data_IF_619800828732
#
_entry.id   IF_619800828732
#
_cell.length_a   1.000
_cell.length_b   1.000
_cell.length_c   1.000
_cell.angle_alpha   90.00
_cell.angle_beta   90.00
_cell.angle_gamma   90.00
#
_symmetry.space_group_name_H-M   'P 1'
#
loop_
_entity.id
_entity.type
_entity.pdbx_description
1 polymer ?
#
# COMPACT_ATOMS: atom_id res chain seq x y z
N UNK A 1 53.47 32.54 -5.01
CA UNK A 1 52.13 32.06 -5.62
C UNK A 1 52.50 31.06 -4.39
N UNK A 2 51.51 31.38 -3.32
CA UNK A 2 51.41 30.52 -2.10
C UNK A 2 50.34 29.20 -2.35
N UNK A 3 50.77 27.70 -2.47
CA UNK A 3 49.55 26.90 -2.30
C UNK A 3 49.48 26.82 -0.81
N UNK A 4 47.86 27.15 -0.59
CA UNK A 4 47.69 26.87 0.70
C UNK A 4 47.31 25.23 1.31
N UNK A 5 48.08 24.62 1.62
CA UNK A 5 48.00 23.41 2.25
C UNK A 5 46.69 23.27 3.16
N UNK A 6 45.86 22.61 2.44
CA UNK A 6 44.65 22.46 3.22
C UNK A 6 44.60 20.94 4.11
N UNK A 7 44.45 21.70 5.69
CA UNK A 7 44.75 20.84 6.64
C UNK A 7 43.54 20.02 6.75
N UNK A 8 44.70 18.64 6.54
CA UNK A 8 43.61 17.00 6.79
C UNK A 8 42.67 16.94 8.04
N UNK A 9 42.33 17.83 8.83
CA UNK A 9 41.26 17.87 9.70
C UNK A 9 40.16 18.18 9.10
N UNK A 10 39.76 19.26 8.17
CA UNK A 10 39.36 19.77 7.39
C UNK A 10 38.98 19.29 6.10
N UNK A 11 39.69 18.27 5.60
CA UNK A 11 39.79 17.08 4.69
C UNK A 11 38.63 15.74 5.16
N UNK A 12 38.79 15.31 6.39
CA UNK A 12 37.82 14.27 6.99
C UNK A 12 36.94 15.22 7.89
N UNK A 13 36.25 16.46 7.86
CA UNK A 13 35.72 16.70 7.95
C UNK A 13 34.60 16.95 6.96
N UNK A 14 35.15 17.36 5.84
CA UNK A 14 34.65 17.53 4.41
C UNK A 14 33.91 16.05 4.10
N UNK A 15 34.47 14.75 3.91
CA UNK A 15 34.58 13.67 3.90
C UNK A 15 33.21 13.16 5.04
N UNK A 16 32.97 13.74 5.91
CA UNK A 16 32.07 13.18 7.15
C UNK A 16 30.61 13.71 6.34
N UNK A 17 30.78 15.24 6.22
CA UNK A 17 29.73 15.88 5.42
C UNK A 17 29.07 15.56 4.27
N UNK A 18 29.81 15.01 3.76
CA UNK A 18 29.36 14.55 2.34
C UNK A 18 29.04 12.84 2.33
N UNK A 19 29.67 12.19 3.33
CA UNK A 19 28.77 11.10 4.19
C UNK A 19 27.46 11.33 4.91
N UNK A 20 27.35 12.37 5.59
CA UNK A 20 26.22 13.06 5.95
C UNK A 20 24.75 13.46 4.76
N UNK A 21 25.35 14.31 4.03
CA UNK A 21 24.78 14.72 3.03
C UNK A 21 23.99 13.64 1.89
N UNK A 22 24.77 12.30 1.76
CA UNK A 22 23.86 11.49 1.18
C UNK A 22 23.00 10.45 1.80
N UNK A 23 22.28 11.28 3.54
CA UNK A 23 20.91 11.05 3.60
C UNK A 23 20.20 11.49 2.45
N UNK A 24 20.06 11.28 1.46
CA UNK A 24 19.01 11.69 0.56
C UNK A 24 17.74 10.86 0.88
N UNK A 25 16.39 11.89 0.99
CA UNK A 25 15.59 11.04 1.36
C UNK A 25 14.89 10.59 0.34
N UNK A 26 14.66 9.15 0.94
CA UNK A 26 14.27 8.09 -0.22
C UNK A 26 12.76 8.64 -0.34
N UNK A 27 12.39 9.25 -1.25
CA UNK A 27 11.39 9.40 -1.71
C UNK A 27 10.32 8.03 -2.09
N UNK A 28 8.93 7.85 -1.01
CA UNK A 28 8.62 6.73 -1.72
C UNK A 28 8.02 6.81 -3.00
N UNK A 29 8.45 5.89 -3.84
CA UNK A 29 7.83 5.67 -5.46
C UNK A 29 7.03 4.38 -4.96
N UNK A 30 5.55 4.68 -5.19
CA UNK A 30 4.54 3.71 -5.04
C UNK A 30 4.16 3.68 -6.33
N UNK A 31 4.27 2.40 -6.91
CA UNK A 31 3.30 2.27 -7.99
C UNK A 31 2.36 1.07 -7.77
N UNK A 32 1.36 0.82 -8.42
CA UNK A 32 0.05 -0.16 -8.39
C UNK A 32 0.26 -0.83 -9.87
N UNK A 33 0.14 -2.13 -9.52
CA UNK A 33 -0.31 -3.21 -10.69
C UNK A 33 -1.07 -3.79 -10.76
N UNK A 34 -1.87 -3.49 -11.67
CA UNK A 34 -3.19 -4.13 -12.17
C UNK A 34 -3.71 -5.77 -12.80
N UNK A 35 -3.63 -6.65 -12.09
CA UNK A 35 -3.92 -7.71 -12.40
C UNK A 35 -4.69 -7.84 -13.91
N UNK A 36 -5.74 -7.15 -14.07
CA UNK A 36 -6.42 -7.37 -15.16
C UNK A 36 -5.46 -6.99 -16.28
N UNK A 37 -4.38 -6.45 -16.69
CA UNK A 37 -3.32 -5.64 -17.53
C UNK A 37 -2.83 -6.61 -17.88
N UNK A 38 -3.19 -8.02 -17.72
CA UNK A 38 -2.76 -9.37 -18.41
C UNK A 38 -3.45 -9.52 -19.29
N UNK A 39 -4.31 -9.21 -19.49
CA UNK A 39 -5.85 -9.51 -20.58
C UNK A 39 -6.31 -8.42 -21.81
N UNK A 40 -5.37 -7.45 -21.62
CA UNK A 40 -5.13 -6.03 -22.33
C UNK A 40 -4.22 -7.01 -24.00
N UNK A 41 -4.98 -6.39 -25.24
CA UNK A 41 -4.34 -6.44 -26.38
C UNK A 41 -2.73 -5.89 -26.87
N UNK A 42 -1.89 -6.46 -27.37
CA UNK A 42 -1.16 -6.15 -28.17
C UNK A 42 -0.97 -4.68 -28.72
N UNK A 43 0.08 -3.48 -28.47
CA UNK A 43 0.97 -3.35 -27.83
C UNK A 43 0.79 -3.10 -25.91
N UNK A 44 -0.59 -3.31 -26.06
CA UNK A 44 -1.11 -2.67 -24.19
C UNK A 44 -0.87 -4.36 -23.36
N UNK A 45 -0.54 -4.97 -23.68
CA UNK A 45 -0.58 -6.19 -22.75
C UNK A 45 0.59 -6.33 -21.73
N UNK A 46 0.81 -6.15 -20.39
CA UNK A 46 1.30 -5.72 -19.26
C UNK A 46 1.62 -7.20 -18.42
N UNK A 47 2.40 -7.28 -18.32
CA UNK A 47 2.51 -9.02 -17.33
C UNK A 47 3.48 -8.74 -15.96
N UNK A 48 4.03 -9.71 -14.91
CA UNK A 48 5.08 -9.76 -14.38
C UNK A 48 6.43 -9.26 -14.60
N UNK A 49 6.53 -9.91 -15.87
CA UNK A 49 7.89 -10.21 -16.42
C UNK A 49 8.05 -8.68 -16.96
N UNK A 50 6.95 -7.42 -17.52
CA UNK A 50 7.54 -6.28 -17.48
C UNK A 50 7.62 -5.38 -16.52
N UNK A 51 7.42 -5.54 -15.47
CA UNK A 51 8.15 -4.86 -14.58
C UNK A 51 9.24 -4.69 -14.21
N UNK A 52 10.08 -3.65 -14.09
CA UNK A 52 11.58 -3.48 -13.26
C UNK A 52 11.41 -2.97 -11.65
N UNK A 53 11.44 -4.28 -11.12
CA UNK A 53 11.91 -4.32 -9.87
C UNK A 53 12.71 -3.29 -9.13
N UNK A 54 13.75 -2.12 -9.70
CA UNK A 54 14.18 -1.07 -9.02
C UNK A 54 13.55 0.11 -9.49
N UNK A 55 12.29 0.09 -10.29
CA UNK A 55 11.87 1.37 -10.71
C UNK A 55 11.50 1.84 -9.01
N UNK A 56 10.14 0.84 -8.73
CA UNK A 56 9.60 1.65 -7.33
C UNK A 56 10.04 1.23 -6.38
N UNK A 57 9.67 1.96 -5.27
CA UNK A 57 10.52 1.40 -3.98
C UNK A 57 8.99 0.61 -3.03
N UNK A 58 7.67 0.82 -3.51
CA UNK A 58 6.84 -0.25 -3.33
C UNK A 58 6.09 -0.20 -4.28
N UNK A 59 5.24 -1.75 -4.40
CA UNK A 59 4.61 -2.18 -5.11
C UNK A 59 3.51 -2.56 -4.63
N UNK A 60 2.28 -1.97 -5.64
CA UNK A 60 0.65 -2.90 -4.87
C UNK A 60 0.22 -3.52 -5.71
N UNK A 61 -0.01 -4.61 -5.63
CA UNK A 61 -0.62 -5.93 -6.38
C UNK A 61 -2.26 -5.33 -6.02
N UNK A 62 -3.02 -5.10 -7.18
CA UNK A 62 -4.51 -4.64 -7.01
C UNK A 62 -5.16 -5.60 -8.12
N UNK A 63 -6.18 -6.59 -7.79
CA UNK A 63 -6.88 -6.50 -6.11
C UNK A 63 -6.77 -7.75 -5.85
N UNK A 64 -7.13 -8.21 -4.60
CA UNK A 64 -7.88 -9.01 -3.68
C UNK A 64 -9.07 -9.01 -3.48
N UNK A 65 -9.99 -9.73 -2.66
CA UNK A 65 -11.58 -9.53 -2.80
C UNK A 65 -12.04 -9.68 -1.09
N UNK A 66 -12.86 -9.79 -0.69
CA UNK A 66 -13.16 -9.88 0.59
C UNK A 66 -14.59 -10.97 0.08
N UNK A 67 -15.13 -12.06 0.89
CA UNK A 67 -15.90 -13.09 0.72
C UNK A 67 -15.96 -13.57 2.46
N UNK A 68 -17.54 -13.34 2.95
CA UNK A 68 -17.84 -14.08 4.25
C UNK A 68 -16.71 -13.45 5.60
N UNK A 69 -16.48 -11.99 5.21
CA UNK A 69 -15.47 -11.81 6.22
C UNK A 69 -13.94 -11.90 6.41
N UNK A 70 -13.64 -13.12 5.13
CA UNK A 70 -12.33 -12.66 4.99
C UNK A 70 -11.59 -12.62 3.23
N UNK A 71 -10.36 -12.37 3.67
CA UNK A 71 -9.97 -12.11 2.30
C UNK A 71 -9.48 -13.31 1.83
N UNK A 72 -9.53 -13.03 0.26
CA UNK A 72 -9.65 -14.03 -0.33
C UNK A 72 -8.56 -13.63 -2.05
N UNK A 73 -8.85 -15.19 -2.51
CA UNK A 73 -8.12 -14.84 -3.29
C UNK A 73 -9.52 -15.21 -5.00
N UNK A 74 -9.74 -14.67 -5.64
CA UNK A 74 -11.05 -14.66 -6.83
C UNK A 74 -10.67 -15.86 -7.73
N UNK A 75 -9.28 -16.20 -8.19
CA UNK A 75 -8.90 -17.14 -9.06
C UNK A 75 -7.58 -17.25 -8.41
N UNK A 76 -7.68 -18.99 -8.76
CA UNK A 76 -6.99 -19.91 -8.19
C UNK A 76 -5.84 -19.70 -8.98
N UNK A 77 -5.54 -19.18 -10.28
CA UNK A 77 -4.66 -19.08 -10.87
C UNK A 77 -4.16 -17.53 -10.65
N UNK A 78 -4.50 -16.84 -9.68
CA UNK A 78 -3.93 -15.78 -9.31
C UNK A 78 -2.66 -16.32 -8.14
N UNK A 79 -2.80 -17.28 -7.45
CA UNK A 79 -2.34 -17.59 -6.25
C UNK A 79 -0.69 -17.86 -6.85
N UNK A 80 -0.40 -18.23 -8.62
CA UNK A 80 0.95 -18.21 -9.26
C UNK A 80 1.72 -16.48 -9.29
N UNK A 81 0.07 -16.07 -9.75
CA UNK A 81 0.94 -14.69 -9.67
C UNK A 81 1.41 -13.88 -8.58
N UNK A 82 0.62 -14.67 -7.08
CA UNK A 82 1.10 -14.18 -5.70
C UNK A 82 2.66 -14.11 -5.47
N UNK A 83 2.82 -15.19 -5.86
CA UNK A 83 4.13 -16.24 -6.01
C UNK A 83 5.14 -15.12 -6.78
N UNK A 84 4.67 -15.02 -7.90
CA UNK A 84 5.60 -14.38 -8.84
C UNK A 84 5.79 -13.41 -8.47
N UNK A 85 4.87 -12.16 -8.44
CA UNK A 85 5.57 -10.72 -8.21
C UNK A 85 6.15 -10.78 -7.18
N UNK A 86 5.97 -11.75 -6.03
CA UNK A 86 6.82 -11.29 -4.11
C UNK A 86 8.41 -11.92 -5.12
N UNK A 87 8.89 -12.71 -5.92
CA UNK A 87 9.74 -13.10 -6.70
C UNK A 87 10.95 -11.89 -6.80
N UNK A 88 10.07 -10.84 -7.45
CA UNK A 88 10.59 -9.43 -7.70
C UNK A 88 11.82 -9.19 -6.47
N UNK A 89 11.19 -9.34 -5.13
CA UNK A 89 12.20 -9.09 -4.12
C UNK A 89 13.65 -10.06 -4.19
N UNK A 90 14.01 -10.66 -5.12
CA UNK A 90 14.80 -11.36 -4.92
C UNK A 90 15.93 -10.54 -5.96
N UNK A 91 15.94 -10.13 -6.96
CA UNK A 91 16.14 -9.01 -7.86
C UNK A 91 16.54 -8.11 -6.75
N UNK A 92 15.82 -7.17 -6.28
CA UNK A 92 15.76 -5.87 -5.33
C UNK A 92 15.17 -6.39 -3.71
N UNK A 93 15.85 -6.44 -3.03
CA UNK A 93 15.83 -7.09 -1.39
C UNK A 93 14.94 -5.31 -0.86
N UNK A 94 15.29 -4.51 -1.52
CA UNK A 94 14.45 -3.48 -1.06
C UNK A 94 13.38 -3.55 -1.27
N UNK A 95 12.80 -3.96 -2.17
CA UNK A 95 11.21 -3.08 -2.97
C UNK A 95 10.06 -4.16 -1.80
N UNK A 96 9.49 -3.27 -1.55
CA UNK A 96 8.12 -3.52 -1.02
C UNK A 96 6.84 -3.61 -1.52
N UNK A 97 6.33 -5.28 -0.85
CA UNK A 97 5.26 -5.76 -2.21
C UNK A 97 3.89 -5.54 -1.49
N UNK A 98 3.27 -4.70 -1.61
CA UNK A 98 1.28 -4.38 -0.87
C UNK A 98 0.46 -5.57 -1.55
N UNK A 99 -0.62 -5.91 -0.85
CA UNK A 99 -1.83 -6.42 -1.82
C UNK A 99 -2.57 -4.86 -0.90
N UNK A 100 -3.53 -4.66 -2.20
CA UNK A 100 -4.60 -4.02 -2.11
C UNK A 100 -5.98 -4.57 -2.28
N UNK A 101 -6.80 -4.43 -1.29
CA UNK A 101 -8.34 -4.70 -1.37
C UNK A 101 -9.43 -3.63 -1.37
N UNK A 102 -10.19 -3.89 -2.62
CA UNK A 102 -11.26 -2.69 -2.70
C UNK A 102 -11.18 -2.12 -4.25
N UNK A 103 -10.96 -1.24 -4.52
CA UNK A 103 -10.87 -0.70 -6.31
C UNK A 103 -12.59 -0.02 -6.49
N UNK A 104 -12.49 0.69 -7.21
CA UNK A 104 -13.85 1.58 -7.75
C UNK A 104 -14.93 -0.10 -8.03
N UNK A 105 -14.17 -0.71 -8.79
CA UNK A 105 -15.40 -2.12 -9.42
C UNK A 105 -15.72 -2.81 -7.99
N UNK A 106 -14.88 -2.79 -6.66
CA UNK A 106 -15.46 -3.39 -5.36
C UNK A 106 -16.99 -2.65 -5.10
N UNK A 107 -16.71 -1.28 -5.27
CA UNK A 107 -17.48 -0.43 -4.62
C UNK A 107 -17.54 -0.08 -3.16
N UNK A 108 -18.60 0.49 -2.78
CA UNK A 108 -18.20 1.09 -1.05
C UNK A 108 -19.13 -0.14 -0.53
N UNK A 109 -19.81 -1.03 -1.29
CA UNK A 109 -20.59 -2.13 -0.35
C UNK A 109 -19.93 -3.35 -0.32
N UNK A 110 -18.91 -3.52 -1.16
CA UNK A 110 -17.38 -4.91 -0.78
C UNK A 110 -17.31 -5.04 0.45
N UNK A 111 -16.89 -3.70 1.06
CA UNK A 111 -16.32 -4.25 2.60
C UNK A 111 -17.64 -4.26 3.44
N UNK A 112 -19.08 -4.33 3.15
CA UNK A 112 -19.94 -4.63 4.15
C UNK A 112 -20.41 -6.27 3.39
N UNK A 113 -20.64 -7.01 4.60
CA UNK A 113 -20.85 -7.13 5.50
C UNK A 113 -19.99 -6.69 6.54
N UNK A 114 -18.55 -6.97 6.22
CA UNK A 114 -17.20 -7.60 6.86
C UNK A 114 -17.27 -6.09 8.10
N UNK A 115 -17.14 -4.77 7.87
CA UNK A 115 -17.08 -3.75 8.64
C UNK A 115 -18.39 -3.30 9.90
N UNK A 116 -19.33 -4.21 9.77
CA UNK A 116 -20.84 -3.88 10.35
C UNK A 116 -20.49 -4.35 11.76
N UNK A 117 -19.87 -5.08 12.31
CA UNK A 117 -19.44 -5.98 13.84
C UNK A 117 -18.19 -5.90 14.01
N UNK A 118 -17.69 -5.64 15.32
CA UNK A 118 -16.27 -6.12 15.94
C UNK A 118 -16.01 -7.37 15.80
N UNK A 119 -17.03 -8.48 15.70
CA UNK A 119 -16.82 -9.87 15.36
C UNK A 119 -16.08 -10.17 13.96
N UNK A 120 -17.06 -9.42 12.88
CA UNK A 120 -16.77 -9.36 11.59
C UNK A 120 -15.48 -8.65 10.93
N UNK A 121 -15.11 -8.27 11.60
CA UNK A 121 -13.90 -7.15 11.28
C UNK A 121 -12.65 -7.81 12.00
N UNK A 122 -12.82 -8.18 13.02
CA UNK A 122 -11.78 -9.32 13.86
C UNK A 122 -11.58 -10.60 12.69
N UNK A 123 -12.78 -11.16 12.39
CA UNK A 123 -12.35 -11.88 11.18
C UNK A 123 -11.75 -12.01 10.42
N UNK A 124 -11.92 -10.80 9.57
CA UNK A 124 -11.26 -9.98 8.57
C UNK A 124 -9.87 -9.92 8.72
N UNK A 125 -9.56 -9.15 9.58
CA UNK A 125 -7.92 -8.62 10.64
C UNK A 125 -7.30 -10.17 11.10
N UNK A 126 -7.73 -10.95 11.38
CA UNK A 126 -7.01 -12.52 11.59
C UNK A 126 -6.54 -12.74 9.88
N UNK A 127 -7.89 -13.11 9.31
CA UNK A 127 -7.48 -13.51 7.58
C UNK A 127 -6.78 -13.04 7.04
N UNK A 128 -6.56 -11.51 7.31
CA UNK A 128 -5.92 -10.67 6.59
C UNK A 128 -4.21 -11.31 6.93
N UNK A 129 -3.87 -11.06 8.01
CA UNK A 129 -2.29 -11.28 8.91
C UNK A 129 -2.05 -12.61 8.38
N UNK A 130 -2.79 -13.90 8.14
CA UNK A 130 -2.42 -14.70 8.14
C UNK A 130 -2.35 -14.98 6.14
N UNK A 131 -3.35 -14.38 5.54
CA UNK A 131 -2.70 -14.63 4.31
C UNK A 131 -1.51 -13.61 3.39
N UNK A 132 -1.40 -12.50 3.76
CA UNK A 132 0.00 -11.97 3.61
C UNK A 132 1.09 -12.51 4.08
N UNK A 133 1.04 -12.88 5.46
CA UNK A 133 2.33 -13.76 6.24
C UNK A 133 2.45 -15.02 5.06
N UNK A 134 1.17 -15.74 4.49
CA UNK A 134 1.93 -17.11 3.77
C UNK A 134 1.63 -16.99 2.28
N UNK A 135 1.51 -15.38 1.44
CA UNK A 135 1.99 -15.11 0.13
C UNK A 135 3.18 -14.16 0.04
N UNK A 136 3.61 -13.92 1.58
CA UNK A 136 5.19 -13.11 1.74
C UNK A 136 4.99 -11.59 1.13
N UNK A 137 3.70 -11.06 1.19
CA UNK A 137 3.63 -9.61 1.08
C UNK A 137 4.21 -8.47 2.21
N UNK A 138 4.57 -7.84 2.05
CA UNK A 138 5.05 -6.55 3.19
C UNK A 138 3.53 -6.06 3.60
N UNK A 139 2.86 -5.86 3.18
CA UNK A 139 1.71 -5.21 4.05
C UNK A 139 0.23 -5.15 2.67
N UNK A 140 -0.87 -4.15 3.58
CA UNK A 140 -2.24 -3.75 3.09
C UNK A 140 -2.18 -2.60 2.55
N UNK A 141 -2.95 -2.62 1.67
CA UNK A 141 -3.36 -1.31 1.15
C UNK A 141 -5.34 -1.34 1.05
N UNK A 142 -5.91 -0.40 2.17
CA UNK A 142 -7.29 -0.46 1.77
C UNK A 142 -7.81 0.35 1.00
N UNK A 143 -7.93 -0.10 -0.03
CA UNK A 143 -8.66 0.96 -1.13
C UNK A 143 -10.31 1.08 -1.10
N UNK A 144 -11.02 1.49 -0.16
CA UNK A 144 -12.21 1.92 0.00
C UNK A 144 -13.06 3.17 -0.58
N UNK A 145 -13.22 3.14 -1.55
CA UNK A 145 -13.84 4.29 -3.05
C UNK A 145 -15.03 4.25 -2.56
N UNK A 146 -16.17 5.16 -1.58
CA UNK A 146 -15.21 5.41 -0.89
C UNK A 146 -16.13 5.02 0.63
N UNK A 147 -16.17 5.12 1.71
CA UNK A 147 -16.87 5.43 2.34
C UNK A 147 -17.97 6.50 2.53
N UNK A 148 -19.24 6.48 2.83
CA UNK A 148 -19.62 7.64 3.24
C UNK A 148 -20.11 8.34 4.60
N UNK A 149 -20.22 8.99 4.82
CA UNK A 149 -20.26 10.09 6.25
C UNK A 149 -20.82 8.84 7.53
N UNK A 150 -21.77 7.92 7.19
CA UNK A 150 -22.29 7.04 7.96
C UNK A 150 -21.03 6.02 8.19
N UNK A 151 -20.04 5.30 7.37
CA UNK A 151 -19.34 4.52 7.43
C UNK A 151 -17.87 5.29 7.68
N UNK A 152 -17.72 6.95 7.75
CA UNK A 152 -16.58 6.92 7.89
C UNK A 152 -15.69 6.17 9.39
N UNK A 153 -16.89 5.78 10.55
CA UNK A 153 -16.68 5.24 11.53
C UNK A 153 -16.23 4.20 11.78
N UNK A 154 -16.42 3.04 10.68
CA UNK A 154 -16.06 1.87 10.30
C UNK A 154 -14.98 2.27 9.50
N UNK A 155 -14.45 2.93 8.51
CA UNK A 155 -13.24 2.65 8.11
C UNK A 155 -12.11 2.83 8.94
N UNK A 156 -12.09 4.19 9.70
CA UNK A 156 -11.40 4.37 11.21
C UNK A 156 -11.19 3.23 12.55
N UNK A 157 -12.30 2.68 12.60
CA UNK A 157 -12.16 1.31 13.57
C UNK A 157 -11.78 0.19 12.73
N UNK A 158 -11.76 -0.33 11.41
CA UNK A 158 -10.73 -1.22 10.69
C UNK A 158 -9.46 -0.96 10.67
N UNK A 159 -8.84 0.55 9.95
CA UNK A 159 -7.83 0.82 10.20
C UNK A 159 -7.07 0.34 11.61
N UNK A 160 -7.22 1.46 12.66
CA UNK A 160 -7.16 0.86 13.63
C UNK A 160 -6.79 -0.48 14.37
N UNK A 161 -7.91 -1.13 14.42
CA UNK A 161 -8.13 -2.82 14.30
C UNK A 161 -7.08 -3.30 13.62
N UNK A 162 -6.82 -2.90 12.30
CA UNK A 162 -5.52 -3.66 11.55
C UNK A 162 -4.18 -3.30 12.06
N UNK A 163 -3.84 -1.71 12.43
CA UNK A 163 -2.69 -1.38 12.95
C UNK A 163 -2.33 -1.80 14.44
N UNK A 164 -3.15 -2.16 15.19
CA UNK A 164 -2.84 -2.82 16.32
C UNK A 164 -2.44 -4.02 16.39
N UNK A 165 -3.45 -5.22 15.13
CA UNK A 165 -2.99 -6.77 14.48
C UNK A 165 -1.61 -6.24 14.36
N UNK A 166 -1.21 -5.80 13.69
CA UNK A 166 0.10 -5.58 12.77
C UNK A 166 1.08 -5.52 14.30
N UNK A 167 1.04 -4.91 14.51
CA UNK A 167 1.70 -4.58 15.71
C UNK A 167 2.05 -5.73 16.65
N UNK A 168 0.93 -5.99 16.76
CA UNK A 168 1.20 -7.69 17.78
C UNK A 168 1.40 -8.87 16.77
N UNK A 169 1.38 -8.13 15.61
CA UNK A 169 1.96 -9.58 14.74
C UNK A 169 3.74 -9.39 15.13
N UNK A 170 3.72 -8.33 14.91
CA UNK A 170 5.39 -7.84 14.98
C UNK A 170 5.72 -8.28 16.20
N UNK A 171 5.20 -7.51 17.45
CA UNK A 171 5.84 -8.12 18.76
C UNK A 171 6.20 -9.63 18.85
N UNK A 172 5.28 -10.61 17.77
CA UNK A 172 5.50 -12.38 17.93
C UNK A 172 6.08 -12.96 17.18
N UNK A 173 6.49 -12.48 16.15
CA UNK A 173 7.21 -12.79 14.65
C UNK A 173 8.50 -11.64 14.84
N UNK A 174 9.67 -13.33 14.05
CA UNK A 174 11.01 -12.76 13.39
C UNK A 174 10.77 -11.66 12.28
N UNK A 175 9.69 -11.53 11.86
CA UNK A 175 9.41 -10.49 10.83
C UNK A 175 9.44 -9.58 11.15
N UNK A 176 9.33 -8.33 9.77
CA UNK A 176 8.99 -6.97 10.11
C UNK A 176 7.85 -6.98 10.06
N UNK A 177 7.32 -5.94 10.57
CA UNK A 177 5.74 -5.76 10.89
C UNK A 177 5.46 -5.29 9.16
N UNK A 178 4.51 -6.06 9.25
CA UNK A 178 3.18 -5.25 7.82
C UNK A 178 3.14 -3.90 7.86
N UNK A 179 3.03 -3.39 6.92
CA UNK A 179 2.67 -1.86 6.33
C UNK A 179 1.40 -1.77 6.23
N UNK A 180 0.94 -0.68 6.46
CA UNK A 180 -0.81 -0.68 6.12
C UNK A 180 -1.03 0.58 5.94
N UNK A 181 -1.27 1.11 5.02
CA UNK A 181 -2.20 1.89 3.93
C UNK A 181 -3.22 2.25 3.18
N UNK A 182 -3.42 3.26 2.58
CA UNK A 182 -4.89 3.32 2.32
C UNK A 182 -4.77 4.52 0.88
N UNK A 183 -6.01 3.96 -0.40
CA UNK A 183 -6.07 4.82 -1.06
C UNK A 183 -7.29 5.70 -0.75
N UNK A 184 -6.84 6.96 -0.55
CA UNK A 184 -8.40 7.88 -0.33
C UNK A 184 -8.24 9.07 -1.24
N UNK A 185 -9.62 9.74 -1.34
CA UNK A 185 -9.88 10.77 -2.40
C UNK A 185 -9.47 12.33 -2.25
N UNK A 186 -8.99 12.61 -3.28
CA UNK A 186 -8.43 13.89 -3.34
C UNK A 186 -9.39 15.02 -3.24
N UNK A 187 -10.30 14.71 -3.14
CA UNK A 187 -11.99 15.39 -3.53
C UNK A 187 -12.16 16.17 -2.02
N UNK A 188 -12.29 17.60 -1.69
CA UNK A 188 -12.54 18.24 -0.52
C UNK A 188 -13.67 17.66 0.54
N UNK A 189 -14.92 17.65 -0.35
CA UNK A 189 -16.64 16.71 0.42
C UNK A 189 -15.82 15.42 0.57
N UNK A 190 -15.71 14.91 0.12
CA UNK A 190 -15.13 13.03 0.09
C UNK A 190 -14.46 13.71 1.11
N UNK A 191 -13.66 13.86 1.28
CA UNK A 191 -12.36 14.10 2.80
C UNK A 191 -13.13 14.40 3.85
N UNK A 192 -13.77 15.72 3.69
CA UNK A 192 -14.81 16.02 5.05
C UNK A 192 -15.64 14.82 5.85
N UNK A 193 -16.29 14.22 4.73
CA UNK A 193 -17.49 13.19 4.93
C UNK A 193 -16.81 12.05 5.48
N UNK A 194 -15.86 11.50 4.60
CA UNK A 194 -15.53 9.92 4.92
C UNK A 194 -14.69 9.63 5.76
N UNK A 195 -13.57 10.23 6.14
CA UNK A 195 -12.09 9.98 7.02
C UNK A 195 -11.94 11.07 7.99
N UNK A 196 -11.55 10.31 9.37
CA UNK A 196 -11.46 10.95 10.53
C UNK A 196 -9.78 11.11 10.25
N UNK A 197 -9.44 12.07 9.70
CA UNK A 197 -8.08 12.34 9.10
C UNK A 197 -6.94 12.29 10.32
N UNK A 198 -7.04 12.81 11.13
CA UNK A 198 -6.31 12.49 12.73
C UNK A 198 -6.17 11.15 12.93
N UNK A 199 -7.11 10.27 13.25
CA UNK A 199 -6.83 9.17 13.55
C UNK A 199 -6.03 8.12 12.54
N UNK A 200 -6.88 8.16 11.40
CA UNK A 200 -5.85 7.55 9.80
C UNK A 200 -4.46 7.71 10.28
N UNK A 201 -4.55 8.99 10.11
CA UNK A 201 -2.76 9.65 10.20
C UNK A 201 -1.65 8.61 11.21
N UNK A 202 -2.68 8.31 12.37
CA UNK A 202 -1.80 7.94 13.42
C UNK A 202 -2.06 6.37 13.29
N UNK A 203 -2.26 5.65 12.42
CA UNK A 203 -2.18 4.25 12.16
C UNK A 203 -1.72 3.63 10.77
N UNK A 204 -1.84 4.70 9.95
CA UNK A 204 -1.47 4.51 8.89
C UNK A 204 -0.09 4.65 8.11
N UNK A 205 0.63 3.90 7.95
CA UNK A 205 2.20 4.12 7.26
C UNK A 205 2.41 5.23 6.35
N UNK A 206 2.15 5.35 5.37
CA UNK A 206 1.33 6.28 4.36
C UNK A 206 -0.07 6.47 3.60
N UNK A 207 -0.54 7.45 3.11
CA UNK A 207 -1.94 7.44 2.28
C UNK A 207 -1.33 8.02 1.27
N UNK A 208 -2.02 7.04 0.22
CA UNK A 208 -1.89 7.06 -1.32
C UNK A 208 -3.08 7.89 -1.60
N UNK A 209 -2.93 9.26 -2.01
CA UNK A 209 -3.64 10.34 -2.32
C UNK A 209 -4.36 10.46 -4.03
N UNK A 210 -5.58 9.96 -4.09
CA UNK A 210 -5.93 9.97 -5.21
C UNK A 210 -6.12 10.58 -5.88
N UNK A 211 -4.99 11.78 -6.69
CA UNK A 211 -5.35 12.76 -6.88
C UNK A 211 -5.10 12.66 -8.42
N UNK A 212 -6.05 12.23 -8.94
CA UNK A 212 -6.58 12.34 -10.55
C UNK A 212 -8.51 12.06 -10.76
N UNK A 213 -8.58 12.09 -11.74
CA UNK A 213 -10.28 11.06 -12.03
C UNK A 213 -10.90 12.45 -11.17
N UNK A 214 -10.75 14.29 -11.18
CA UNK A 214 -11.33 15.59 -11.15
C UNK A 214 -12.10 15.68 -12.28
N UNK A 215 -11.98 15.52 -13.65
CA UNK A 215 -12.94 15.54 -14.55
C UNK A 215 -12.96 14.68 -15.44
N UNK A 216 -14.00 14.74 -16.41
CA UNK A 216 -14.45 13.42 -17.26
C UNK A 216 -15.83 13.49 -18.00
N UNK A 217 -15.85 12.36 -18.41
CA UNK A 217 -16.79 11.62 -19.62
C UNK A 217 -18.42 11.63 -18.99
N UNK A 218 -18.36 11.98 -17.24
CA UNK A 218 -19.47 12.33 -16.37
C UNK A 218 -19.59 13.74 -16.36
N UNK A 219 -19.30 14.44 -16.77
CA UNK A 219 -19.57 16.00 -16.89
C UNK A 219 -20.39 16.50 -17.58
N UNK A 220 -21.30 17.18 -17.49
CA UNK A 220 -21.77 17.91 -18.87
C UNK A 220 -20.99 18.62 -19.72
N UNK A 221 -21.11 19.28 -20.84
CA UNK A 221 -20.25 20.18 -21.68
C UNK A 221 -20.68 21.82 -21.15
#
# INVERSE_FOLDING_TARGET
MGATTMDQKSLWAGVVVLLLIQGGSAYKLVCYFTNWSQDRQEPGKFTLENIDPFLCSHLIYSFASIKNNKVIIKDKSEVMLYQTINSLKTKNPKLKILLSIGGYLFGSKGFHPMVDSSTSRLEFVNSVILFLRNHNFDGLDVSWIYPDQKENTHFTVLIHELAEAFQKDFTKSTKERLLLTAGVSAGRQMIDNSYQVEKLAKDLDFINLLSFDFHGSWEKP
#
